data_IF_093740751681
#
_entry.id   IF_093740751681
#
_cell.length_a   1.000
_cell.length_b   1.000
_cell.length_c   1.000
_cell.angle_alpha   90.00
_cell.angle_beta   90.00
_cell.angle_gamma   90.00
#
_symmetry.space_group_name_H-M   'P 1'
#
loop_
_entity.id
_entity.type
_entity.pdbx_description
1 polymer ?
#
# COMPACT_ATOMS: atom_id res chain seq x y z
N UNK A 1 -58.85 -1.26 -55.23
CA UNK A 1 -58.07 -1.91 -53.54
C UNK A 1 -56.88 -1.31 -53.03
N UNK A 2 -57.14 0.12 -52.21
CA UNK A 2 -56.40 0.16 -51.38
C UNK A 2 -55.10 -0.21 -51.21
N UNK A 3 -54.71 0.79 -50.63
CA UNK A 3 -53.44 0.81 -49.93
C UNK A 3 -53.53 0.58 -48.02
N UNK A 4 -52.77 0.07 -47.25
CA UNK A 4 -52.10 0.95 -46.60
C UNK A 4 -50.60 0.84 -46.56
N UNK A 5 -49.69 2.02 -46.34
CA UNK A 5 -49.14 2.36 -45.26
C UNK A 5 -49.16 1.84 -43.64
N UNK A 6 -47.99 1.44 -43.97
CA UNK A 6 -47.41 1.24 -42.42
C UNK A 6 -45.52 1.88 -42.59
N UNK A 7 -45.84 3.33 -41.82
CA UNK A 7 -44.96 4.01 -41.23
C UNK A 7 -44.23 3.42 -40.11
N UNK A 8 -43.04 2.81 -39.82
CA UNK A 8 -42.09 2.24 -39.08
C UNK A 8 -41.66 3.73 -38.33
N UNK A 9 -41.82 3.73 -37.22
CA UNK A 9 -40.81 5.31 -36.50
C UNK A 9 -39.89 5.28 -36.68
N UNK A 10 -39.41 6.44 -36.47
CA UNK A 10 -38.14 6.85 -35.96
C UNK A 10 -38.14 6.95 -34.16
N UNK A 11 -37.92 6.04 -33.40
CA UNK A 11 -37.46 6.07 -31.83
C UNK A 11 -36.00 6.77 -31.41
N UNK A 12 -36.35 8.04 -31.90
CA UNK A 12 -35.84 8.92 -30.75
C UNK A 12 -35.30 8.45 -29.53
N UNK A 13 -34.56 8.11 -28.91
CA UNK A 13 -33.97 7.78 -28.09
C UNK A 13 -33.01 8.54 -27.26
N UNK A 14 -33.63 9.95 -27.24
CA UNK A 14 -33.04 10.99 -26.66
C UNK A 14 -33.02 10.28 -24.91
N UNK A 15 -31.96 10.37 -24.79
CA UNK A 15 -31.61 9.55 -23.21
C UNK A 15 -29.92 10.13 -22.73
N UNK A 16 -29.40 11.12 -23.65
CA UNK A 16 -27.80 11.50 -22.70
C UNK A 16 -28.01 12.30 -21.69
N UNK A 17 -28.90 11.98 -20.66
CA UNK A 17 -29.34 12.40 -19.68
C UNK A 17 -27.60 13.33 -19.20
N UNK A 18 -28.30 14.18 -18.85
CA UNK A 18 -27.11 15.43 -17.67
C UNK A 18 -26.85 14.73 -16.57
N UNK A 19 -25.55 14.11 -17.47
CA UNK A 19 -24.48 13.52 -16.28
C UNK A 19 -23.54 14.99 -15.88
N UNK A 20 -24.19 16.23 -14.91
CA UNK A 20 -23.67 16.65 -14.23
C UNK A 20 -21.85 16.28 -13.71
N UNK A 21 -21.07 16.18 -13.79
CA UNK A 21 -19.95 16.17 -13.57
C UNK A 21 -19.81 15.77 -11.99
N UNK A 22 -20.29 15.16 -11.39
CA UNK A 22 -20.16 14.60 -9.53
C UNK A 22 -18.29 14.63 -9.97
N UNK A 23 -17.68 15.19 -8.78
CA UNK A 23 -15.81 14.89 -8.93
C UNK A 23 -16.11 13.36 -8.87
N UNK A 24 -15.11 12.58 -9.80
CA UNK A 24 -14.89 11.71 -10.00
C UNK A 24 -14.40 11.46 -8.51
N UNK A 25 -14.58 10.34 -7.85
CA UNK A 25 -13.88 9.79 -6.44
C UNK A 25 -12.64 9.86 -6.56
N UNK A 26 -11.66 10.18 -6.26
CA UNK A 26 -10.08 10.40 -6.41
C UNK A 26 -9.79 8.99 -5.83
N UNK A 27 -10.40 7.72 -4.71
CA UNK A 27 -9.92 7.07 -4.83
C UNK A 27 -10.24 5.81 -5.83
N UNK A 28 -10.88 6.34 -6.68
CA UNK A 28 -11.09 5.67 -7.96
C UNK A 28 -10.20 5.63 -9.34
N UNK A 29 -9.77 6.78 -9.05
CA UNK A 29 -9.83 7.38 -10.75
C UNK A 29 -7.91 7.03 -10.52
N UNK A 30 -7.56 5.70 -11.81
CA UNK A 30 -6.24 5.67 -11.96
C UNK A 30 -5.47 6.53 -12.28
N UNK A 31 -4.18 6.06 -11.74
CA UNK A 31 -2.94 7.18 -11.40
C UNK A 31 -1.72 6.69 -12.95
N UNK A 32 -1.60 7.71 -13.49
CA UNK A 32 -0.55 7.76 -14.47
C UNK A 32 0.48 8.06 -14.00
N UNK A 33 0.96 6.53 -13.89
CA UNK A 33 3.06 7.06 -13.35
C UNK A 33 3.94 6.75 -14.18
N UNK A 34 3.81 6.19 -15.57
CA UNK A 34 4.39 5.60 -16.50
C UNK A 34 6.33 6.27 -16.22
N UNK A 35 5.77 7.66 -15.94
CA UNK A 35 7.14 8.07 -15.21
C UNK A 35 7.46 9.17 -13.82
N UNK A 36 8.73 9.04 -12.93
CA UNK A 36 8.36 9.80 -12.07
C UNK A 36 7.97 11.47 -12.12
N UNK A 37 8.10 12.12 -13.00
CA UNK A 37 7.41 13.02 -12.92
C UNK A 37 5.15 13.10 -13.46
N UNK A 38 5.09 11.90 -14.18
CA UNK A 38 3.63 11.50 -14.21
C UNK A 38 3.14 11.53 -11.88
N UNK A 39 3.96 10.72 -11.73
CA UNK A 39 3.56 10.10 -10.61
C UNK A 39 3.31 11.61 -9.85
N UNK A 40 4.99 12.20 -10.05
CA UNK A 40 4.35 13.62 -8.97
C UNK A 40 3.29 14.71 -9.30
N UNK A 41 3.55 14.60 -10.60
CA UNK A 41 1.92 15.34 -10.78
C UNK A 41 0.70 14.59 -10.42
N UNK A 42 0.43 13.30 -10.59
CA UNK A 42 -0.80 12.85 -9.68
C UNK A 42 -0.57 12.41 -8.79
N UNK A 43 -0.06 12.75 -7.66
CA UNK A 43 0.04 12.97 -6.27
C UNK A 43 0.03 14.10 -5.62
N UNK A 44 0.23 15.15 -6.56
CA UNK A 44 0.29 16.74 -5.94
C UNK A 44 -1.37 16.95 -6.89
N UNK A 45 -2.19 16.57 -7.60
CA UNK A 45 -3.59 16.48 -7.60
C UNK A 45 -4.34 15.58 -6.24
N UNK A 46 -3.87 14.41 -6.49
CA UNK A 46 -4.22 13.26 -4.69
C UNK A 46 -4.37 14.64 -3.70
N UNK A 47 -3.33 15.01 -2.93
CA UNK A 47 -3.02 16.11 -2.42
C UNK A 47 -4.29 16.97 -2.19
N UNK A 48 -4.54 17.66 -3.26
CA UNK A 48 -5.42 18.68 -2.70
C UNK A 48 -6.65 18.16 -2.90
N UNK A 49 -7.21 16.89 -3.02
CA UNK A 49 -8.44 15.75 -2.56
C UNK A 49 -8.67 14.79 -1.50
N UNK A 50 -7.61 14.32 -0.79
CA UNK A 50 -7.01 13.72 0.19
C UNK A 50 -6.96 14.80 1.57
N UNK A 51 -7.67 14.35 2.72
CA UNK A 51 -6.74 14.83 3.80
C UNK A 51 -5.25 14.69 4.56
N UNK A 52 -4.66 15.32 5.06
CA UNK A 52 -3.40 14.86 5.20
C UNK A 52 -3.23 13.70 5.52
N UNK A 53 -4.04 13.15 6.79
CA UNK A 53 -3.63 11.46 6.84
C UNK A 53 -3.50 10.52 6.42
N UNK A 54 -4.75 10.63 5.05
CA UNK A 54 -5.19 10.24 4.32
C UNK A 54 -3.80 10.15 2.78
N UNK A 55 -3.47 11.04 2.88
CA UNK A 55 -2.22 11.75 1.68
C UNK A 55 -1.00 10.85 2.64
N UNK A 56 -0.77 11.24 3.83
CA UNK A 56 0.27 10.05 4.25
C UNK A 56 0.25 8.60 4.37
N UNK A 57 -1.03 8.40 4.84
CA UNK A 57 -1.43 6.75 4.71
C UNK A 57 -0.92 5.96 3.10
N UNK A 58 -1.04 7.11 2.08
CA UNK A 58 -0.96 7.03 0.56
C UNK A 58 0.54 6.59 0.71
N UNK A 59 1.20 7.61 0.73
CA UNK A 59 2.90 8.09 0.84
C UNK A 59 3.61 6.62 1.79
N UNK A 60 2.65 6.28 2.48
CA UNK A 60 3.70 5.31 3.11
C UNK A 60 3.26 4.09 2.39
N UNK A 61 2.44 3.74 1.81
CA UNK A 61 1.95 3.06 0.87
C UNK A 61 2.84 2.27 0.21
N UNK A 62 2.90 3.44 -0.76
CA UNK A 62 4.00 3.77 -1.60
C UNK A 62 5.26 3.66 -1.33
N UNK A 63 5.57 4.10 -0.36
CA UNK A 63 7.29 3.50 0.60
C UNK A 63 7.03 2.20 0.81
N UNK A 64 6.22 1.31 1.05
CA UNK A 64 6.48 -0.08 0.98
C UNK A 64 6.42 -0.82 -0.57
N UNK A 65 6.11 -0.37 -1.25
CA UNK A 65 6.32 -0.80 -2.99
C UNK A 65 8.12 -0.48 -2.95
N UNK A 66 8.43 0.69 -2.74
CA UNK A 66 10.24 1.17 -2.96
C UNK A 66 11.12 -0.17 -1.97
N UNK A 67 10.90 -0.12 -0.98
CA UNK A 67 10.98 -1.15 0.46
C UNK A 67 10.78 -2.73 0.18
N UNK A 68 9.93 -3.15 -1.13
CA UNK A 68 10.08 -4.47 -1.45
C UNK A 68 11.05 -4.83 -2.74
N UNK A 69 11.24 -3.56 -3.32
CA UNK A 69 11.64 -3.05 -4.29
C UNK A 69 13.59 -3.60 -4.07
N UNK A 70 13.94 -2.93 -3.26
CA UNK A 70 15.06 -2.79 -2.56
C UNK A 70 15.32 -4.56 -1.93
N UNK A 71 14.39 -4.86 -1.18
CA UNK A 71 14.17 -6.28 -0.24
C UNK A 71 14.68 -7.53 -1.72
N UNK A 72 14.17 -7.23 -2.42
CA UNK A 72 14.01 -8.02 -3.61
C UNK A 72 14.78 -7.84 -4.26
N UNK A 73 16.00 -7.24 -4.19
CA UNK A 73 17.27 -6.89 -4.87
C UNK A 73 17.04 -6.18 -6.82
N UNK A 74 15.63 -6.04 -6.90
CA UNK A 74 14.89 -6.00 -8.13
C UNK A 74 15.20 -4.56 -9.04
N UNK A 75 15.72 -3.73 -7.79
CA UNK A 75 16.68 -2.17 -8.28
C UNK A 75 17.46 -1.82 -7.58
N UNK A 76 18.74 -1.29 -7.96
CA UNK A 76 19.50 -0.55 -7.51
C UNK A 76 19.76 1.08 -7.39
N UNK A 77 20.32 1.71 -6.54
CA UNK A 77 20.12 3.30 -7.07
C UNK A 77 18.78 3.77 -6.40
N UNK A 78 18.37 5.14 -5.63
CA UNK A 78 17.23 6.12 -5.29
C UNK A 78 16.36 5.85 -6.95
N UNK A 79 16.96 6.49 -7.95
CA UNK A 79 16.26 6.62 -9.69
C UNK A 79 15.79 5.46 -10.11
N UNK A 80 16.63 3.99 -9.79
CA UNK A 80 16.00 2.95 -10.54
C UNK A 80 14.34 2.50 -9.66
N UNK A 81 15.23 2.73 -8.32
CA UNK A 81 13.82 2.13 -7.58
C UNK A 81 12.81 2.98 -7.67
N UNK A 82 12.74 3.95 -7.72
CA UNK A 82 12.13 5.44 -7.63
C UNK A 82 10.78 4.79 -9.10
N UNK A 83 11.76 4.40 -10.14
CA UNK A 83 10.84 4.28 -11.13
C UNK A 83 10.40 3.28 -11.31
N UNK A 84 11.07 2.01 -10.93
CA UNK A 84 10.25 1.13 -10.75
C UNK A 84 9.06 0.77 -9.55
N UNK A 85 9.09 1.32 -8.75
CA UNK A 85 8.08 1.93 -8.00
C UNK A 85 6.46 2.41 -9.08
N UNK A 86 7.26 3.61 -10.04
CA UNK A 86 6.21 4.13 -10.69
C UNK A 86 5.73 3.28 -11.40
N UNK A 87 6.14 2.17 -12.24
CA UNK A 87 5.39 1.73 -13.02
C UNK A 87 4.94 0.68 -12.44
N UNK A 88 5.18 -0.01 -11.15
CA UNK A 88 4.14 -0.87 -10.62
C UNK A 88 3.13 -0.37 -10.01
N UNK A 89 3.24 0.86 -9.89
CA UNK A 89 1.57 1.86 -9.34
C UNK A 89 0.77 2.28 -10.90
N UNK A 90 1.85 2.26 -12.10
CA UNK A 90 1.05 2.87 -12.88
C UNK A 90 -0.69 1.98 -13.51
N UNK A 91 -1.45 2.97 -13.23
CA UNK A 91 -2.71 2.46 -14.20
C UNK A 91 -3.44 1.71 -12.83
N UNK A 92 -2.35 2.04 -11.36
CA UNK A 92 -3.87 1.41 -10.32
C UNK A 92 -4.34 2.76 -10.11
N UNK A 93 -5.81 2.52 -9.14
CA UNK A 93 -6.13 3.26 -8.23
C UNK A 93 -5.57 4.01 -6.62
N UNK A 94 -5.44 4.84 -6.37
CA UNK A 94 -5.13 4.84 -5.06
C UNK A 94 -5.56 3.92 -4.01
N UNK A 95 -6.91 3.47 -4.03
CA UNK A 95 -7.11 2.53 -3.33
C UNK A 95 -6.65 1.02 -3.24
N UNK A 96 -6.00 0.68 -4.57
CA UNK A 96 -5.39 -0.50 -4.99
C UNK A 96 -4.14 -0.29 -4.44
N UNK A 97 -3.15 0.96 -4.31
CA UNK A 97 -2.26 1.44 -4.00
C UNK A 97 -2.23 1.14 -2.64
N UNK A 98 -3.05 1.59 -1.74
CA UNK A 98 -3.64 1.05 -0.32
C UNK A 98 -3.59 -0.34 -0.11
N UNK A 99 -4.09 -1.06 -0.82
CA UNK A 99 -4.88 -2.55 -0.40
C UNK A 99 -3.31 -3.22 -0.93
N UNK A 100 -2.49 -2.81 -1.83
CA UNK A 100 -1.30 -3.51 -2.39
C UNK A 100 -0.11 -3.07 -0.66
N UNK A 101 0.10 -1.93 -0.84
CA UNK A 101 0.79 -1.62 0.63
C UNK A 101 0.66 -2.33 1.61
N UNK A 102 -0.17 -2.06 2.13
CA UNK A 102 -0.50 -3.18 3.44
C UNK A 102 -0.23 -4.29 3.05
N UNK A 103 -0.52 -5.08 1.92
CA UNK A 103 -0.29 -6.61 2.07
C UNK A 103 1.38 -6.62 1.80
N UNK A 104 2.13 -5.48 1.54
CA UNK A 104 3.44 -5.51 1.54
C UNK A 104 4.21 -5.20 2.84
N UNK A 105 3.23 -4.00 3.55
CA UNK A 105 3.71 -4.50 5.05
C UNK A 105 3.42 -5.29 6.07
N UNK A 106 2.19 -6.03 5.67
CA UNK A 106 2.29 -7.65 6.43
C UNK A 106 3.30 -8.47 5.89
N UNK A 107 3.92 -8.50 4.95
CA UNK A 107 4.86 -9.38 4.60
C UNK A 107 6.06 -9.04 5.05
N UNK A 108 6.60 -7.95 4.99
CA UNK A 108 7.71 -7.25 5.48
C UNK A 108 7.56 -7.68 6.95
N UNK A 109 6.84 -7.19 7.77
CA UNK A 109 6.50 -7.28 9.52
C UNK A 109 6.67 -8.98 9.64
N UNK A 110 6.40 -9.59 8.80
CA UNK A 110 5.95 -11.42 9.15
C UNK A 110 7.59 -11.55 8.81
N UNK A 111 8.13 -11.39 7.45
CA UNK A 111 9.45 -12.07 7.85
C UNK A 111 10.47 -11.13 8.68
N UNK A 112 10.44 -9.19 8.89
CA UNK A 112 11.20 -9.00 9.70
C UNK A 112 11.29 -9.62 11.22
N UNK A 113 9.63 -10.05 11.78
CA UNK A 113 9.71 -11.10 12.99
C UNK A 113 10.15 -12.43 12.98
N UNK A 114 10.23 -13.19 11.88
CA UNK A 114 11.06 -14.11 11.94
C UNK A 114 12.47 -14.31 12.25
N UNK A 115 12.94 -13.45 11.31
CA UNK A 115 14.49 -12.79 10.95
C UNK A 115 14.93 -12.74 12.62
N UNK A 116 14.09 -11.79 13.42
CA UNK A 116 14.69 -11.46 14.47
C UNK A 116 14.15 -12.96 15.80
N UNK A 117 13.19 -13.32 15.45
CA UNK A 117 13.04 -14.66 16.43
C UNK A 117 14.25 -15.78 16.19
N UNK A 118 14.28 -16.20 14.65
CA UNK A 118 15.84 -16.87 14.77
C UNK A 118 16.93 -16.51 14.93
N UNK A 119 17.34 -14.60 15.19
CA UNK A 119 18.26 -14.66 16.03
C UNK A 119 18.19 -14.93 17.64
N UNK A 120 17.10 -14.62 18.17
CA UNK A 120 16.91 -14.36 19.21
C UNK A 120 16.98 -15.99 19.65
N UNK A 121 16.44 -16.76 18.96
CA UNK A 121 16.68 -18.79 18.98
C UNK A 121 18.29 -19.01 19.26
N UNK A 122 18.63 -18.28 18.37
CA UNK A 122 20.33 -19.08 17.91
C UNK A 122 21.10 -18.17 18.98
N UNK A 123 20.95 -17.08 19.58
CA UNK A 123 21.97 -16.48 20.86
C UNK A 123 21.20 -17.42 21.88
N UNK A 124 20.14 -17.36 22.14
CA UNK A 124 19.52 -18.51 23.20
C UNK A 124 20.03 -19.93 23.95
N UNK A 125 20.05 -19.99 22.34
CA UNK A 125 21.28 -21.41 22.42
C UNK A 125 22.92 -21.39 22.44
N UNK A 126 22.91 -20.37 22.02
CA UNK A 126 24.48 -20.30 21.92
C UNK A 126 25.20 -19.74 23.35
N UNK A 127 24.52 -19.62 24.32
CA UNK A 127 23.92 -18.93 25.76
C UNK A 127 24.02 -20.09 26.69
N UNK A 128 23.32 -21.07 26.10
CA UNK A 128 22.83 -22.88 27.02
C UNK A 128 24.46 -23.42 26.60
N UNK A 129 24.79 -23.63 25.56
CA UNK A 129 26.18 -24.41 24.81
C UNK A 129 27.30 -24.00 25.41
N UNK A 130 27.07 -22.63 25.96
CA UNK A 130 28.89 -22.08 26.20
C UNK A 130 29.34 -22.42 27.74
N UNK A 131 28.24 -22.70 28.29
CA UNK A 131 28.08 -22.79 30.10
C UNK A 131 28.93 -21.45 30.77
N UNK A 132 27.39 -20.66 30.98
CA UNK A 132 27.36 -19.25 31.47
C UNK A 132 28.81 -18.59 31.82
N UNK A 133 30.01 -18.92 30.93
CA UNK A 133 31.31 -18.00 31.36
C UNK A 133 30.95 -16.64 30.30
N UNK A 134 30.80 -15.39 30.54
CA UNK A 134 30.92 -14.43 29.57
C UNK A 134 29.73 -14.25 29.15
N UNK A 135 28.54 -14.22 29.33
CA UNK A 135 27.92 -13.14 29.34
C UNK A 135 27.75 -11.12 29.72
N UNK A 136 28.55 -10.53 29.49
CA UNK A 136 28.76 -9.35 29.64
C UNK A 136 27.06 -8.18 29.61
N UNK A 137 26.87 -7.63 30.13
CA UNK A 137 25.65 -7.00 30.17
C UNK A 137 25.94 -6.24 29.11
N UNK A 138 25.84 -5.74 27.73
CA UNK A 138 25.70 -6.18 26.67
C UNK A 138 24.90 -6.75 26.27
N UNK A 139 25.07 -8.26 26.26
CA UNK A 139 24.43 -9.63 25.71
C UNK A 139 23.07 -9.41 25.94
N UNK A 140 22.59 -9.52 27.70
CA UNK A 140 21.26 -9.35 28.30
C UNK A 140 20.48 -7.87 27.77
N UNK A 141 21.08 -6.49 27.43
CA UNK A 141 20.67 -5.39 26.63
C UNK A 141 20.01 -5.94 25.75
N UNK A 142 21.17 -6.46 24.50
CA UNK A 142 20.67 -6.45 23.60
C UNK A 142 19.60 -7.47 23.49
N UNK A 143 19.42 -8.66 23.96
CA UNK A 143 18.11 -9.56 24.29
C UNK A 143 17.50 -8.91 24.50
N UNK A 144 16.98 -7.66 25.59
CA UNK A 144 16.02 -6.89 25.54
C UNK A 144 15.73 -5.82 24.27
N UNK A 145 16.43 -5.47 24.21
CA UNK A 145 16.06 -4.42 22.94
C UNK A 145 14.97 -5.80 21.16
N UNK A 146 15.88 -6.80 21.42
CA UNK A 146 15.30 -7.58 19.87
C UNK A 146 14.32 -8.04 20.59
N UNK A 147 13.67 -8.24 21.81
CA UNK A 147 12.53 -8.92 22.55
C UNK A 147 11.48 -7.62 22.11
N UNK A 148 11.77 -6.74 22.60
CA UNK A 148 10.83 -5.64 22.80
C UNK A 148 10.51 -4.90 21.27
N UNK A 149 11.71 -5.06 20.55
CA UNK A 149 11.62 -4.95 18.71
C UNK A 149 10.38 -6.22 18.34
N UNK A 150 10.63 -7.07 18.60
CA UNK A 150 9.45 -8.63 18.36
C UNK A 150 7.73 -7.64 18.84
N UNK A 151 7.78 -7.32 19.69
CA UNK A 151 6.66 -6.90 20.27
C UNK A 151 6.11 -5.97 19.23
N UNK A 152 7.09 -4.72 19.18
CA UNK A 152 6.90 -3.86 18.15
C UNK A 152 6.46 -4.38 16.92
N UNK A 153 6.73 -4.70 16.26
CA UNK A 153 6.38 -5.56 15.20
C UNK A 153 5.06 -5.99 15.21
N UNK A 154 4.96 -6.73 16.25
CA UNK A 154 3.56 -7.49 16.16
C UNK A 154 2.52 -7.00 16.54
N UNK A 155 2.93 -5.87 16.98
CA UNK A 155 1.87 -4.78 16.88
C UNK A 155 1.66 -3.79 15.60
N UNK A 156 2.43 -3.60 14.88
CA UNK A 156 2.41 -3.04 13.38
C UNK A 156 1.94 -4.09 12.58
N UNK A 157 2.02 -5.18 12.57
CA UNK A 157 1.46 -6.13 11.34
C UNK A 157 -0.19 -6.33 12.10
N UNK A 158 -0.30 -6.53 13.54
CA UNK A 158 -1.60 -6.63 13.51
C UNK A 158 -2.59 -5.54 12.85
N UNK A 159 -1.75 -4.35 13.80
CA UNK A 159 -2.41 -2.89 12.94
C UNK A 159 -2.69 -3.09 11.41
N UNK A 160 -1.41 -3.52 11.09
CA UNK A 160 -1.56 -3.28 8.90
C UNK A 160 -2.75 -4.79 8.61
N UNK A 161 -3.11 -5.49 9.82
CA UNK A 161 -3.95 -6.24 9.08
C UNK A 161 -5.74 -5.90 9.59
N UNK A 162 -5.63 -5.42 10.54
CA UNK A 162 -6.70 -4.33 11.08
C UNK A 162 -7.45 -3.64 9.61
N UNK A 163 -5.94 -2.72 9.75
CA UNK A 163 -6.76 -1.53 8.48
C UNK A 163 -6.90 -2.36 7.29
N UNK A 164 -5.93 -3.49 6.63
CA UNK A 164 -6.02 -4.05 5.48
C UNK A 164 -7.61 -4.45 5.28
N UNK A 165 -8.42 -5.15 6.42
CA UNK A 165 -9.36 -5.84 6.25
C UNK A 165 -10.64 -4.82 6.56
N UNK A 166 -10.46 -3.39 7.31
CA UNK A 166 -11.38 -2.39 7.28
C UNK A 166 -11.33 -1.56 5.95
N UNK A 167 -10.29 -1.80 4.72
CA UNK A 167 -10.24 -1.11 3.76
C UNK A 167 -11.17 -2.14 2.41
N UNK A 168 -11.03 -3.59 2.76
CA UNK A 168 -11.81 -4.74 2.07
C UNK A 168 -12.79 -4.52 2.41
N UNK A 169 -13.43 -4.00 3.59
CA UNK A 169 -14.86 -3.65 3.81
C UNK A 169 -15.77 -2.63 3.44
N UNK A 170 -14.97 -1.60 3.44
CA UNK A 170 -15.49 -0.24 3.14
C UNK A 170 -14.25 0.53 2.27
N UNK A 171 -14.57 0.76 1.29
CA UNK A 171 -13.47 1.72 0.51
C UNK A 171 -13.16 3.07 0.78
N UNK A 172 -12.12 3.32 1.45
CA UNK A 172 -11.92 5.11 1.93
C UNK A 172 -12.47 6.05 0.76
N UNK A 173 -13.47 7.24 2.07
CA UNK A 173 -13.98 8.35 1.03
C UNK A 173 -13.20 9.23 0.87
N UNK A 174 -13.49 10.40 0.28
CA UNK A 174 -12.83 11.37 0.31
C UNK A 174 -13.08 12.48 1.77
N UNK A 175 -12.56 13.15 1.90
CA UNK A 175 -13.05 14.17 3.26
C UNK A 175 -13.54 15.28 2.24
N UNK A 176 -14.02 15.37 1.19
CA UNK A 176 -14.82 16.34 0.96
C UNK A 176 -15.73 16.05 -0.23
N UNK A 177 -16.43 14.75 -0.62
CA UNK A 177 -17.31 14.04 -0.94
C UNK A 177 -18.63 14.37 -0.05
#
# INVERSE_FOLDING_TARGET
MRLPHFVVPVIALFGLWLAGCAPADPWQSPLSTATPADFASATSRLARQLSREQMQEFEDCVGAFRTRIILDKAASGTDAVHALACRQIDGLTPYQVLLRGYELRIAQYAGDIAAHQGKLDEMTRRHFELGRSESSLKTSVYYTDLAELIVKLNHNLEKARERLAELQKTPPKAAHS
#
